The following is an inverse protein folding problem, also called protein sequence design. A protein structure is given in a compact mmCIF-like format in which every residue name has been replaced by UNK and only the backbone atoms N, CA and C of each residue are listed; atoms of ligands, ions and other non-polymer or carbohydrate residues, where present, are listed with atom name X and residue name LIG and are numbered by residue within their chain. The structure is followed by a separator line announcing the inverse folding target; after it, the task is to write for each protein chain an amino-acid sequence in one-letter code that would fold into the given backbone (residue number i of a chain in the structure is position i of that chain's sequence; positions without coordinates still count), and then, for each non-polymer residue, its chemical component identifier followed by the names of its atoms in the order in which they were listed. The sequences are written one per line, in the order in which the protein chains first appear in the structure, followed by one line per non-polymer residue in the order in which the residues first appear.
data_IF_018235656110
#
_entry.id   IF_018235656110
#
_cell.length_a   1.000
_cell.length_b   1.000
_cell.length_c   1.000
_cell.angle_alpha   90.00
_cell.angle_beta   90.00
_cell.angle_gamma   90.00
#
_symmetry.space_group_name_H-M   'P 1'
#
loop_
_entity.id
_entity.type
_entity.pdbx_description
1 polymer ?
#
# COMPACT_ATOMS: atom_id res chain seq x y z
N UNK A 1 -6.57 51.85 22.50
CA UNK A 1 -6.50 51.34 21.35
C UNK A 1 -5.84 50.16 21.41
N UNK A 2 -4.23 50.23 21.60
CA UNK A 2 -3.44 49.77 21.22
C UNK A 2 -3.36 48.23 22.06
N UNK A 3 -3.93 48.26 23.08
CA UNK A 3 -4.65 47.08 23.40
C UNK A 3 -5.43 45.92 23.36
N UNK A 4 -6.20 46.57 22.35
CA UNK A 4 -7.13 46.09 21.52
C UNK A 4 -7.51 46.01 20.22
N UNK A 5 -6.15 46.50 19.48
CA UNK A 5 -5.62 45.89 17.94
C UNK A 5 -4.60 44.75 18.82
N UNK A 6 -3.90 44.52 19.44
CA UNK A 6 -3.11 43.80 19.96
C UNK A 6 -3.54 42.50 19.93
N UNK A 7 -5.04 42.15 20.57
CA UNK A 7 -5.64 41.48 20.81
C UNK A 7 -6.24 40.66 19.74
N UNK A 8 -6.58 41.63 18.79
CA UNK A 8 -7.25 41.30 17.46
C UNK A 8 -6.42 40.63 16.46
N UNK A 9 -4.76 41.33 16.47
CA UNK A 9 -3.93 40.53 15.82
C UNK A 9 -3.33 39.46 16.32
N UNK A 10 -3.12 38.85 17.93
CA UNK A 10 -3.05 37.88 18.37
C UNK A 10 -4.27 37.00 17.92
N UNK A 11 -5.43 36.68 18.10
CA UNK A 11 -6.56 36.56 18.09
C UNK A 11 -6.42 35.61 16.03
N UNK A 12 -5.94 36.60 14.89
CA UNK A 12 -6.02 36.37 13.65
C UNK A 12 -4.96 35.78 13.33
N UNK A 13 -3.53 35.77 14.18
CA UNK A 13 -2.47 34.67 13.98
C UNK A 13 -2.69 33.58 14.31
N UNK A 14 -3.44 33.25 15.47
CA UNK A 14 -3.84 31.99 15.98
C UNK A 14 -4.97 31.16 14.94
N UNK A 15 -5.53 32.00 14.71
CA UNK A 15 -6.67 30.83 13.59
C UNK A 15 -6.06 30.61 12.25
N UNK A 16 -5.29 31.64 11.68
CA UNK A 16 -3.95 31.09 10.36
C UNK A 16 -3.12 30.00 10.75
N UNK A 17 -2.57 30.13 11.74
CA UNK A 17 -2.09 29.46 12.61
C UNK A 17 -2.53 27.26 12.69
N UNK A 18 -4.10 28.01 13.52
CA UNK A 18 -4.57 27.11 13.83
C UNK A 18 -4.65 25.89 12.67
N UNK A 19 -5.42 26.99 11.38
CA UNK A 19 -6.13 26.50 9.98
C UNK A 19 -5.26 25.57 9.11
N UNK A 20 -3.61 26.11 9.59
CA UNK A 20 -2.50 25.87 8.52
C UNK A 20 -2.48 24.19 9.25
N UNK A 21 -2.27 24.25 10.64
CA UNK A 21 -1.81 23.02 11.22
C UNK A 21 -3.07 22.20 10.87
N UNK A 22 -4.24 22.46 11.03
CA UNK A 22 -5.54 21.70 10.48
C UNK A 22 -5.48 21.16 8.84
N UNK A 23 -4.85 22.08 8.38
CA UNK A 23 -4.85 21.55 6.98
C UNK A 23 -3.60 20.78 6.40
N UNK A 24 -2.63 20.90 7.52
CA UNK A 24 -1.33 19.93 7.22
C UNK A 24 -1.47 18.84 7.60
N UNK A 25 -2.11 18.54 9.14
CA UNK A 25 -2.42 16.93 9.68
C UNK A 25 -3.65 16.53 8.54
N UNK A 26 -4.24 17.23 7.79
CA UNK A 26 -5.47 16.64 6.89
C UNK A 26 -5.04 16.67 5.74
N UNK A 27 -3.72 17.02 5.03
CA UNK A 27 -3.44 16.82 4.14
C UNK A 27 -2.61 15.66 4.23
N UNK A 28 -1.40 15.35 5.29
CA UNK A 28 -0.88 14.26 5.25
C UNK A 28 -1.78 13.13 6.31
N UNK A 29 -2.92 13.25 6.61
CA UNK A 29 -4.17 12.35 6.50
C UNK A 29 -4.34 11.94 5.65
N UNK A 30 -3.46 11.37 4.70
CA UNK A 30 -3.58 10.65 3.59
C UNK A 30 -4.60 10.05 3.23
N UNK A 31 -5.87 10.53 2.68
CA UNK A 31 -6.94 9.28 2.24
C UNK A 31 -6.32 8.48 1.49
N UNK A 32 -5.52 7.37 2.49
CA UNK A 32 -4.79 6.63 1.35
C UNK A 32 -6.08 6.13 0.43
N UNK A 33 -5.28 6.17 -0.89
CA UNK A 33 -5.99 5.57 -1.92
C UNK A 33 -5.58 4.05 -1.82
N UNK A 34 -6.31 3.57 -1.23
CA UNK A 34 -7.03 1.96 -0.48
C UNK A 34 -7.87 1.62 -1.66
N UNK A 35 -8.61 2.51 -2.27
CA UNK A 35 -9.53 2.23 -3.13
C UNK A 35 -9.58 3.21 -4.62
N UNK A 36 -8.52 3.76 -5.02
CA UNK A 36 -9.00 4.05 -6.28
C UNK A 36 -9.33 3.16 -7.55
N UNK A 37 -11.12 3.29 -7.94
CA UNK A 37 -11.56 2.26 -8.59
C UNK A 37 -11.16 1.75 -9.91
N UNK A 38 -10.03 3.22 -10.12
CA UNK A 38 -9.54 3.34 -11.47
C UNK A 38 -7.84 2.86 -11.01
N UNK A 39 -7.58 2.92 -9.74
CA UNK A 39 -6.07 2.31 -9.70
C UNK A 39 -5.48 1.33 -10.40
N UNK A 40 -4.52 1.51 -11.10
CA UNK A 40 -3.83 0.82 -11.55
C UNK A 40 -3.58 -1.16 -11.82
N UNK A 41 -3.77 -1.47 -12.84
CA UNK A 41 -3.98 -3.00 -13.26
C UNK A 41 -2.60 -3.82 -12.56
N UNK A 42 -1.72 -2.87 -11.46
CA UNK A 42 -0.23 -3.22 -10.97
C UNK A 42 -0.21 -3.25 -9.24
N UNK A 43 0.33 -3.93 -8.66
CA UNK A 43 0.73 -3.61 -7.39
C UNK A 43 2.21 -3.17 -7.22
N UNK A 44 2.41 -2.36 -6.69
CA UNK A 44 4.18 -1.90 -6.39
C UNK A 44 4.24 -2.65 -5.25
N UNK A 45 5.16 -3.42 -4.88
CA UNK A 45 5.32 -4.08 -3.42
C UNK A 45 6.98 -4.16 -2.93
N UNK A 46 7.12 -4.44 -1.73
CA UNK A 46 8.44 -4.96 -1.56
C UNK A 46 8.55 -6.50 -0.82
N UNK A 47 9.18 -7.33 -1.45
CA UNK A 47 9.69 -8.72 -1.57
C UNK A 47 10.20 -8.59 0.21
N UNK A 48 10.67 -9.88 0.43
CA UNK A 48 10.85 -10.61 1.71
C UNK A 48 12.11 -9.94 2.00
N UNK A 49 13.24 -9.51 1.08
CA UNK A 49 14.53 -9.60 1.11
C UNK A 49 14.80 -7.63 0.69
N UNK A 50 13.37 -7.16 0.72
CA UNK A 50 14.02 -5.32 0.62
C UNK A 50 13.70 -4.95 -0.91
N UNK A 51 13.51 -6.41 -1.66
CA UNK A 51 13.53 -5.80 -3.17
C UNK A 51 12.24 -4.74 -3.23
N UNK A 52 11.99 -3.75 -4.11
CA UNK A 52 10.96 -3.54 -4.77
C UNK A 52 11.04 -4.01 -6.18
N UNK A 53 9.58 -4.57 -6.46
CA UNK A 53 8.75 -4.74 -7.44
C UNK A 53 7.82 -4.82 -7.82
N UNK A 54 7.22 -4.91 -8.77
CA UNK A 54 5.53 -4.67 -9.45
C UNK A 54 4.90 -6.11 -9.75
N UNK A 55 3.71 -6.52 -9.39
CA UNK A 55 3.11 -7.81 -9.87
C UNK A 55 1.56 -7.06 -10.81
N UNK A 56 0.99 -7.88 -11.49
CA UNK A 56 -0.06 -8.02 -11.66
C UNK A 56 -0.28 -9.48 -11.89
N UNK A 57 -1.85 -9.78 -12.34
CA UNK A 57 -2.09 -10.80 -12.76
C UNK A 57 -2.53 -11.69 -14.37
N UNK A 58 -2.15 -12.17 -14.84
CA UNK A 58 -2.25 -12.16 -16.11
C UNK A 58 -1.90 -14.30 -15.98
N UNK A 59 -3.21 -14.68 -16.53
CA UNK A 59 -3.41 -16.11 -16.85
C UNK A 59 -3.60 -16.85 -15.41
N UNK A 60 -3.78 -16.17 -14.36
CA UNK A 60 -3.95 -16.68 -13.18
C UNK A 60 -2.51 -16.87 -12.37
N UNK A 61 -1.91 -16.53 -12.63
CA UNK A 61 -0.36 -15.95 -11.84
C UNK A 61 0.02 -14.76 -11.77
N UNK A 62 0.86 -14.64 -10.98
CA UNK A 62 1.36 -13.47 -10.48
C UNK A 62 2.28 -12.91 -11.75
N UNK A 63 2.30 -12.29 -12.67
CA UNK A 63 3.48 -11.84 -13.33
C UNK A 63 4.27 -10.37 -12.58
N UNK A 64 6.03 -10.79 -12.58
CA UNK A 64 6.47 -9.77 -11.56
C UNK A 64 7.40 -9.29 -12.71
N UNK A 65 7.82 -7.83 -12.22
CA UNK A 65 8.88 -7.12 -12.76
C UNK A 65 9.45 -6.35 -11.51
N UNK A 66 11.40 -6.75 -11.51
CA UNK A 66 11.76 -5.81 -10.29
C UNK A 66 12.12 -4.48 -10.63
N UNK A 67 11.81 -3.70 -9.90
CA UNK A 67 12.02 -2.26 -9.78
C UNK A 67 13.15 -1.96 -10.69
N UNK A 68 14.27 -2.59 -10.03
CA UNK A 68 15.80 -2.38 -10.83
C UNK A 68 16.44 -3.77 -11.36
N UNK A 69 16.10 -3.98 -12.63
CA UNK A 69 16.95 -5.18 -13.03
C UNK A 69 18.50 -5.02 -13.01
N UNK A 70 18.83 -6.12 -12.50
CA UNK A 70 19.90 -6.75 -12.41
C UNK A 70 20.61 -8.34 -12.33
N UNK A 71 20.80 -8.82 -10.81
CA UNK A 71 20.73 -10.44 -11.32
C UNK A 71 18.36 -10.62 -11.22
N UNK A 72 17.83 -9.83 -11.24
CA UNK A 72 16.67 -9.89 -10.94
C UNK A 72 16.07 -9.71 -12.16
N UNK A 73 15.28 -10.67 -12.88
CA UNK A 73 14.61 -10.38 -14.15
C UNK A 73 12.86 -10.60 -14.08
N UNK A 74 12.32 -9.79 -14.70
CA UNK A 74 10.62 -10.53 -15.12
C UNK A 74 10.44 -12.16 -15.55
N UNK A 75 9.30 -12.14 -14.55
CA UNK A 75 8.61 -13.49 -14.11
C UNK A 75 8.06 -14.38 -14.03
N UNK A 76 6.96 -15.26 -14.16
CA UNK A 76 5.63 -15.41 -13.82
C UNK A 76 5.41 -16.58 -12.50
N UNK A 77 4.68 -16.51 -11.43
CA UNK A 77 4.54 -17.79 -10.62
C UNK A 77 3.17 -17.86 -10.23
N UNK A 78 3.11 -18.84 -9.65
CA UNK A 78 1.57 -18.67 -8.90
C UNK A 78 1.68 -18.43 -7.57
N UNK A 79 2.77 -17.85 -6.89
CA UNK A 79 3.04 -17.36 -5.71
C UNK A 79 3.47 -15.85 -5.25
N UNK A 80 3.09 -14.90 -4.85
CA UNK A 80 3.77 -13.60 -4.57
C UNK A 80 3.97 -13.89 -2.87
N UNK A 81 5.32 -13.65 -3.16
CA UNK A 81 5.92 -12.56 -1.81
C UNK A 81 5.87 -11.14 -1.34
N UNK A 82 5.60 -11.21 -0.04
CA UNK A 82 5.22 -9.40 0.29
C UNK A 82 5.46 -9.35 1.40
N UNK A 83 5.66 -7.78 2.20
CA UNK A 83 5.86 -7.45 3.36
C UNK A 83 4.23 -6.86 3.43
N UNK A 84 3.43 -7.87 4.63
CA UNK A 84 2.01 -7.42 4.79
C UNK A 84 1.96 -5.57 5.47
N UNK A 85 0.84 -5.16 5.89
CA UNK A 85 0.44 -3.90 7.00
C UNK A 85 1.66 -3.84 8.08
N UNK A 86 1.50 -5.20 8.64
CA UNK A 86 2.07 -4.94 9.97
C UNK A 86 3.67 -5.33 10.00
N UNK A 87 4.41 -5.22 8.46
CA UNK A 87 6.01 -5.35 8.21
C UNK A 87 6.02 -6.61 8.24
N UNK A 88 5.01 -8.05 8.53
CA UNK A 88 5.72 -9.28 7.92
C UNK A 88 5.81 -9.67 6.81
N UNK A 89 6.90 -10.61 7.06
CA UNK A 89 6.81 -11.49 5.41
C UNK A 89 5.33 -12.23 5.50
N UNK A 90 4.84 -12.60 4.56
CA UNK A 90 3.62 -13.27 3.69
C UNK A 90 3.92 -13.51 2.62
N UNK A 91 3.21 -14.76 2.28
CA UNK A 91 2.93 -15.20 0.88
C UNK A 91 1.52 -15.68 0.18
N UNK A 92 1.64 -15.24 -0.96
CA UNK A 92 -0.51 -15.40 -1.41
C UNK A 92 -0.61 -16.33 -2.59
N UNK A 93 -1.41 -17.07 -2.56
CA UNK A 93 -1.64 -17.33 -3.72
C UNK A 93 -3.00 -17.17 -4.36
N UNK A 94 -3.37 -17.76 -5.90
CA UNK A 94 -4.55 -17.22 -6.14
C UNK A 94 -5.45 -17.72 -5.78
N UNK A 95 -6.95 -17.87 -5.65
CA UNK A 95 -7.78 -18.89 -5.70
C UNK A 95 -8.91 -18.16 -6.04
N UNK A 96 -9.54 -18.40 -7.38
CA UNK A 96 -10.67 -17.75 -7.69
C UNK A 96 -10.64 -15.85 -7.97
N UNK A 97 -11.36 -15.21 -7.13
CA UNK A 97 -11.89 -13.69 -6.45
C UNK A 97 -11.25 -13.83 -5.50
N UNK A 98 -10.57 -14.39 -4.73
CA UNK A 98 -9.65 -14.22 -3.39
C UNK A 98 -7.99 -14.31 -3.48
N UNK A 99 -7.52 -14.15 -2.42
CA UNK A 99 -5.93 -14.81 -2.07
C UNK A 99 -6.12 -15.97 -0.96
N UNK A 100 -5.27 -16.74 -0.94
CA UNK A 100 -5.01 -17.28 0.10
C UNK A 100 -3.59 -16.34 0.53
N UNK A 101 -3.35 -17.00 1.81
CA UNK A 101 -2.34 -16.40 2.65
C UNK A 101 -1.80 -16.99 3.70
N UNK A 102 -0.55 -17.12 3.30
CA UNK A 102 0.28 -17.62 4.29
C UNK A 102 1.44 -16.96 4.77
N UNK A 103 0.86 -16.79 6.21
CA UNK A 103 2.06 -15.62 7.00
C UNK A 103 3.52 -16.80 6.99
N UNK A 104 4.51 -15.84 6.48
CA UNK A 104 5.87 -16.18 6.73
C UNK A 104 6.31 -17.09 5.94
N UNK A 105 5.39 -17.72 5.00
CA UNK A 105 5.05 -18.36 3.53
C UNK A 105 5.20 -20.01 4.04
N UNK A 106 4.50 -19.93 5.41
CA UNK A 106 4.18 -21.54 6.14
C UNK A 106 2.87 -21.86 5.63
N UNK A 107 2.85 -22.57 4.56
CA UNK A 107 1.67 -22.91 3.61
C UNK A 107 1.27 -24.60 4.55
N UNK A 108 1.60 -25.14 5.52
CA UNK A 108 1.03 -26.22 6.43
C UNK A 108 0.45 -25.67 7.41
N UNK A 109 0.68 -24.35 7.47
CA UNK A 109 0.49 -23.47 9.00
C UNK A 109 -1.21 -23.02 8.80
N UNK A 110 -1.77 -22.10 8.98
CA UNK A 110 -2.97 -21.21 9.26
C UNK A 110 -3.01 -20.66 7.77
N UNK A 111 -3.63 -20.97 7.24
CA UNK A 111 -4.38 -19.93 5.78
C UNK A 111 -5.05 -19.07 5.71
N UNK A 112 -4.90 -18.02 5.43
CA UNK A 112 -5.85 -16.76 5.64
C UNK A 112 -6.51 -16.55 3.88
N UNK A 113 -8.04 -16.90 4.29
CA UNK A 113 -8.44 -16.45 2.69
C UNK A 113 -9.28 -15.18 3.07
N UNK A 114 -8.36 -14.36 1.89
CA UNK A 114 -8.93 -12.79 1.84
C UNK A 114 -9.53 -12.38 0.39
N UNK A 115 -9.68 -11.30 0.46
CA UNK A 115 -10.76 -10.82 -0.49
C UNK A 115 -9.90 -9.89 -1.58
N UNK A 116 -8.73 -9.22 -0.65
CA UNK A 116 -7.78 -8.45 -0.98
C UNK A 116 -6.19 -9.10 -0.62
N UNK A 117 -5.36 -8.35 -1.01
CA UNK A 117 -4.02 -8.40 -0.61
C UNK A 117 -3.67 -6.99 0.50
N UNK A 118 -3.37 -6.87 1.32
CA UNK A 118 -3.14 -5.83 2.43
C UNK A 118 -1.32 -6.31 2.66
N UNK A 119 -0.54 -5.25 2.02
CA UNK A 119 0.53 -4.90 1.74
C UNK A 119 1.50 -3.07 1.82
N UNK A 120 2.36 -3.24 1.72
CA UNK A 120 3.70 -1.96 1.67
C UNK A 120 3.58 -2.04 0.86
N UNK A 121 3.83 -0.88 -0.22
CA UNK A 121 4.48 -0.31 -1.08
C UNK A 121 5.75 0.04 -1.41
N UNK A 122 6.07 0.16 -2.53
CA UNK A 122 7.55 1.25 -2.28
C UNK A 122 7.65 1.96 -1.37
N UNK A 123 7.00 2.79 -1.11
CA UNK A 123 7.20 4.21 -0.28
C UNK A 123 6.82 4.03 1.55
N UNK A 124 6.54 2.14 1.55
CA UNK A 124 6.31 1.23 2.97
C UNK A 124 5.06 2.05 3.45
N UNK A 125 4.05 2.37 2.35
CA UNK A 125 2.35 2.60 2.78
C UNK A 125 1.44 1.86 2.27
N UNK A 126 0.50 1.66 3.39
CA UNK A 126 -0.22 0.74 3.53
C UNK A 126 -1.43 0.86 1.90
N UNK A 127 -1.01 -0.22 1.54
CA UNK A 127 -2.26 -0.35 -0.15
C UNK A 127 -3.05 -1.49 0.33
N UNK A 128 -4.17 -1.29 -0.64
CA UNK A 128 -4.97 -2.84 -0.81
C UNK A 128 -5.11 -3.08 -2.31
N UNK A 129 -5.36 -4.58 -2.15
CA UNK A 129 -5.52 -4.75 -4.23
C UNK A 129 -6.20 -6.32 -4.25
N UNK A 130 -7.51 -6.13 -4.81
CA UNK A 130 -8.31 -6.81 -5.04
C UNK A 130 -7.84 -7.80 -6.05
N UNK A 131 -8.34 -9.06 -6.72
CA UNK A 131 -7.67 -10.38 -7.62
C UNK A 131 -8.60 -9.37 -8.70
N UNK A 132 -9.41 -9.01 -8.31
CA UNK A 132 -10.31 -7.67 -9.99
C UNK A 132 -9.33 -6.66 -10.25
N UNK A 133 -8.30 -5.96 -9.27
CA UNK A 133 -7.87 -5.05 -9.75
C UNK A 133 -5.88 -5.50 -10.18
N UNK A 134 -5.96 -6.12 -9.49
CA UNK A 134 -4.44 -6.63 -10.20
C UNK A 134 -4.42 -7.18 -11.89
N UNK A 135 -5.69 -7.80 -12.14
CA UNK A 135 -6.06 -8.85 -13.54
C UNK A 135 -5.82 -7.91 -14.28
N UNK A 136 -5.13 -8.10 -15.00
CA UNK A 136 -4.86 -7.27 -17.00
C UNK A 136 -5.29 -7.84 -18.15
#
# INVERSE_FOLDING_TARGET
MTKIVLGILAAAICTIVGAKLAFEATAHATPHAVNEAWAQNKMEFVTWNGNQWTAWIRDGAFEHRPHEEGNWHPHANSTLAFIDWNGTPAQAKIEGKAFLIAHHGDWNGSIQRESALRYRDWAGENRLRTVKQLQR
#
